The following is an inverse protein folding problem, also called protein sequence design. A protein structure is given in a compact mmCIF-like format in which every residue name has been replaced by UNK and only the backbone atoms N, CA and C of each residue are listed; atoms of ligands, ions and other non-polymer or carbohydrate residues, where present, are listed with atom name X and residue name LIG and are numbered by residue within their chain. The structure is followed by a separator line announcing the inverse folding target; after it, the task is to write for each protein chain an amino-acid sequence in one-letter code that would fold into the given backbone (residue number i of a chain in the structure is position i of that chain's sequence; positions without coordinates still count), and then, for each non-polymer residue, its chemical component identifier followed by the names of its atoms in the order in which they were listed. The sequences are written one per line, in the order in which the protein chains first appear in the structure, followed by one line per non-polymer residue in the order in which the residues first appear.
data_IF_409651793479
#
_entry.id   IF_409651793479
#
_cell.length_a   1.000
_cell.length_b   1.000
_cell.length_c   1.000
_cell.angle_alpha   90.00
_cell.angle_beta   90.00
_cell.angle_gamma   90.00
#
_symmetry.space_group_name_H-M   'P 1'
#
loop_
_entity.id
_entity.type
_entity.pdbx_description
1 polymer ?
#
# COMPACT_ATOMS: atom_id res chain seq x y z
N UNK A 1 -11.24 1.92 -21.87
CA UNK A 1 -10.54 2.49 -21.37
C UNK A 1 -8.90 2.15 -21.41
N UNK A 2 -8.24 2.13 -22.57
CA UNK A 2 -7.03 1.24 -22.21
C UNK A 2 -5.80 2.57 -22.31
N UNK A 3 -4.88 2.06 -21.07
CA UNK A 3 -3.60 2.75 -21.20
C UNK A 3 -3.13 4.26 -20.50
N UNK A 4 -3.47 3.78 -19.48
CA UNK A 4 -2.97 4.86 -18.49
C UNK A 4 -1.95 4.71 -17.27
N UNK A 5 -2.21 3.12 -16.92
CA UNK A 5 -1.49 2.61 -15.61
C UNK A 5 0.07 2.35 -16.02
N UNK A 6 0.21 2.60 -17.24
CA UNK A 6 1.80 2.23 -17.76
C UNK A 6 2.79 3.46 -17.48
N UNK A 7 1.59 4.51 -17.32
CA UNK A 7 2.68 6.18 -17.00
C UNK A 7 2.86 6.14 -15.80
N UNK A 8 1.94 5.85 -15.04
CA UNK A 8 1.56 6.19 -13.72
C UNK A 8 3.12 5.22 -13.24
N UNK A 9 3.08 3.99 -13.28
CA UNK A 9 4.09 3.31 -12.87
C UNK A 9 5.40 4.01 -13.39
N UNK A 10 5.48 4.48 -14.77
CA UNK A 10 6.82 4.90 -15.54
C UNK A 10 6.70 6.37 -14.44
N UNK A 11 6.28 7.09 -14.01
CA UNK A 11 6.31 8.36 -13.35
C UNK A 11 6.98 7.69 -11.64
N UNK A 12 6.10 6.84 -11.24
CA UNK A 12 6.29 6.19 -9.41
C UNK A 12 7.64 5.65 -9.33
N UNK A 13 7.57 4.67 -10.23
CA UNK A 13 9.02 3.98 -9.58
C UNK A 13 10.45 4.85 -9.17
N UNK A 14 10.89 5.71 -10.04
CA UNK A 14 11.94 6.47 -10.16
C UNK A 14 11.82 7.16 -8.49
N UNK A 15 10.57 7.61 -8.04
CA UNK A 15 10.19 8.18 -6.72
C UNK A 15 10.53 6.69 -5.65
N UNK A 16 9.81 5.77 -5.81
CA UNK A 16 10.40 4.71 -4.94
C UNK A 16 11.95 4.22 -5.19
N UNK A 17 12.64 4.18 -5.91
CA UNK A 17 13.97 4.04 -5.92
C UNK A 17 14.57 5.25 -4.96
N UNK A 18 14.16 6.27 -5.37
CA UNK A 18 14.46 7.44 -4.72
C UNK A 18 14.62 7.70 -3.23
N UNK A 19 13.41 7.03 -3.05
CA UNK A 19 13.03 6.95 -1.19
C UNK A 19 13.76 6.26 -0.80
N UNK A 20 13.80 4.50 -1.54
CA UNK A 20 15.05 3.70 -1.16
C UNK A 20 16.12 3.60 -0.94
N UNK A 21 17.02 4.68 -1.79
CA UNK A 21 18.05 5.14 -2.17
C UNK A 21 18.78 6.25 -0.84
N UNK A 22 17.80 7.26 -1.20
CA UNK A 22 17.76 8.11 -0.03
C UNK A 22 18.39 8.45 1.38
N UNK A 23 19.63 8.55 1.90
CA UNK A 23 20.73 8.65 2.74
C UNK A 23 19.95 8.80 4.25
N UNK A 24 18.99 9.56 3.84
CA UNK A 24 18.35 10.44 5.27
C UNK A 24 17.08 9.75 5.47
N UNK A 25 16.57 8.71 5.27
CA UNK A 25 15.45 8.06 4.97
C UNK A 25 15.71 6.42 4.93
N UNK A 26 17.32 6.07 5.09
CA UNK A 26 17.70 4.84 5.21
C UNK A 26 17.16 4.05 6.46
N UNK A 27 16.54 3.00 6.67
CA UNK A 27 15.99 2.46 8.05
C UNK A 27 14.94 2.19 8.41
N UNK A 28 14.21 3.71 7.96
CA UNK A 28 12.82 4.37 8.31
C UNK A 28 11.60 4.28 7.65
N UNK A 29 12.32 3.75 6.51
CA UNK A 29 11.15 3.14 5.72
C UNK A 29 11.40 2.17 5.48
N UNK A 30 10.19 1.22 5.19
CA UNK A 30 9.66 -0.08 5.09
C UNK A 30 8.94 -0.29 4.09
N UNK A 31 9.27 -0.82 3.00
CA UNK A 31 9.10 -1.63 1.72
C UNK A 31 7.88 -3.08 1.77
N UNK A 32 6.79 -2.85 2.46
CA UNK A 32 6.13 -4.21 2.54
C UNK A 32 5.27 -4.79 1.25
N UNK A 33 5.27 -5.76 0.83
CA UNK A 33 5.86 -6.99 1.62
C UNK A 33 7.57 -7.22 1.30
N UNK A 34 8.17 -6.69 0.28
CA UNK A 34 9.06 -7.37 -0.08
C UNK A 34 10.40 -6.93 1.20
N UNK A 35 10.61 -6.28 2.06
CA UNK A 35 11.32 -5.89 3.18
C UNK A 35 10.64 -6.51 3.78
N UNK A 36 9.81 -7.03 4.41
CA UNK A 36 9.01 -8.15 5.50
C UNK A 36 7.50 -8.03 5.48
N UNK A 37 7.00 -9.19 5.72
CA UNK A 37 5.73 -8.78 6.43
C UNK A 37 5.61 -8.35 8.11
N UNK A 38 6.29 -8.42 8.37
CA UNK A 38 6.58 -7.92 10.17
C UNK A 38 6.71 -6.82 9.55
N UNK A 39 5.57 -5.46 9.83
CA UNK A 39 6.38 -4.23 9.99
C UNK A 39 6.80 -3.94 11.41
N UNK A 40 8.43 -3.26 11.32
CA UNK A 40 9.03 -2.98 12.82
C UNK A 40 8.21 -1.48 13.07
N UNK A 41 8.23 -1.39 14.47
CA UNK A 41 7.67 -0.07 14.89
C UNK A 41 8.57 1.36 14.55
N UNK A 42 7.83 2.34 14.66
CA UNK A 42 8.97 3.63 14.26
C UNK A 42 9.19 3.50 13.33
N UNK A 43 8.52 3.08 12.10
CA UNK A 43 8.83 3.09 10.44
C UNK A 43 7.50 3.36 9.56
N UNK A 44 7.95 3.77 8.72
CA UNK A 44 6.94 4.42 7.64
C UNK A 44 6.98 3.69 6.98
N UNK A 45 5.68 3.22 6.03
CA UNK A 45 5.53 1.77 5.57
C UNK A 45 5.31 2.65 4.28
N UNK A 46 5.54 1.75 2.82
CA UNK A 46 5.04 1.91 1.42
C UNK A 46 4.69 0.55 1.17
N UNK A 47 3.21 0.30 0.78
CA UNK A 47 2.86 -0.66 0.57
C UNK A 47 1.58 -0.37 -0.55
N UNK A 48 1.24 -1.63 -1.17
CA UNK A 48 0.42 -1.91 -2.65
C UNK A 48 -1.04 -1.39 -2.17
N UNK A 49 -2.06 -0.76 -2.75
CA UNK A 49 -3.33 -0.77 -2.01
C UNK A 49 -3.70 -0.39 -3.06
N UNK A 50 -5.08 -1.02 -3.52
CA UNK A 50 -6.43 -0.97 -4.23
C UNK A 50 -7.61 -0.56 -3.57
N UNK A 51 -7.41 0.69 -4.65
CA UNK A 51 -8.94 1.37 -3.58
C UNK A 51 -10.31 1.14 -3.85
N UNK A 52 -10.60 0.34 -4.73
CA UNK A 52 -11.85 -0.36 -5.04
C UNK A 52 -12.13 -1.49 -3.93
N UNK A 53 -11.32 -1.67 -3.01
CA UNK A 53 -11.56 -2.54 -1.99
C UNK A 53 -12.41 -1.59 -0.79
N UNK A 54 -12.14 0.21 -0.65
CA UNK A 54 -12.54 0.73 -0.06
C UNK A 54 -13.23 1.97 -0.03
N UNK A 55 -13.30 1.88 -1.15
CA UNK A 55 -13.86 3.36 -2.00
C UNK A 55 -15.68 3.28 -1.38
N UNK A 56 -16.22 1.78 -1.84
CA UNK A 56 -17.66 1.87 -1.91
C UNK A 56 -17.72 2.19 -0.39
N UNK A 57 -17.49 1.78 0.18
CA UNK A 57 -17.61 2.45 1.80
C UNK A 57 -18.10 3.70 2.12
N UNK A 58 -17.47 4.91 1.43
CA UNK A 58 -17.47 6.12 1.85
C UNK A 58 -18.23 7.17 0.88
N UNK A 59 -19.24 8.00 0.75
CA UNK A 59 -19.51 8.89 0.39
C UNK A 59 -18.68 9.51 -0.41
N UNK A 60 -18.85 9.81 -1.96
CA UNK A 60 -18.15 10.06 -3.22
C UNK A 60 -17.89 11.39 -2.72
N UNK A 61 -18.95 12.40 -2.50
CA UNK A 61 -19.45 13.75 -2.35
C UNK A 61 -18.97 14.40 -4.02
N UNK A 62 -18.17 15.42 -3.59
CA UNK A 62 -17.81 16.31 -5.24
C UNK A 62 -16.41 16.05 -5.37
N UNK A 63 -16.10 14.95 -4.85
CA UNK A 63 -14.52 14.84 -5.52
C UNK A 63 -14.47 13.53 -6.66
N UNK A 64 -13.70 14.10 -7.55
CA UNK A 64 -13.07 13.51 -9.15
C UNK A 64 -12.86 12.17 -8.47
N UNK A 65 -12.71 10.89 -9.48
CA UNK A 65 -12.50 9.80 -9.23
C UNK A 65 -11.30 9.23 -8.30
N UNK A 66 -9.99 10.56 -9.14
CA UNK A 66 -8.76 9.67 -8.63
C UNK A 66 -9.12 10.52 -7.11
N UNK A 67 -9.25 11.93 -6.58
CA UNK A 67 -9.23 12.63 -5.78
C UNK A 67 -10.21 11.50 -4.47
N UNK A 68 -11.40 10.70 -4.69
CA UNK A 68 -12.02 9.90 -4.13
C UNK A 68 -11.01 8.39 -3.82
N UNK A 69 -10.87 7.88 -4.94
CA UNK A 69 -9.47 6.40 -4.75
C UNK A 69 -8.52 7.28 -3.91
N UNK A 70 -8.04 8.23 -3.75
CA UNK A 70 -6.90 8.33 -2.26
C UNK A 70 -7.60 9.01 -0.98
N UNK A 71 -8.22 9.24 -1.22
CA UNK A 71 -9.08 9.59 -0.19
C UNK A 71 -9.46 8.88 0.94
N UNK A 72 -10.24 7.68 0.23
CA UNK A 72 -10.94 6.43 0.48
C UNK A 72 -9.78 5.83 0.66
N UNK A 73 -8.54 5.36 0.55
CA UNK A 73 -7.07 4.67 1.11
C UNK A 73 -7.24 5.48 2.05
N UNK A 74 -7.39 6.85 2.70
CA UNK A 74 -6.00 7.33 3.78
C UNK A 74 -7.49 7.09 4.49
N UNK A 75 -8.69 7.35 4.40
CA UNK A 75 -9.71 7.24 5.38
C UNK A 75 -9.91 6.19 6.07
N UNK A 76 -9.96 5.01 5.42
CA UNK A 76 -9.48 3.58 5.36
C UNK A 76 -8.55 3.37 6.32
N UNK A 77 -7.27 3.74 5.77
CA UNK A 77 -5.93 2.85 7.03
C UNK A 77 -5.98 4.23 8.16
N UNK A 78 -6.60 4.69 8.26
CA UNK A 78 -6.82 5.90 9.54
C UNK A 78 -7.78 4.95 10.77
N UNK A 79 -9.33 5.09 9.90
CA UNK A 79 -10.07 3.92 10.99
C UNK A 79 -9.34 2.43 11.48
N UNK A 80 -8.98 1.68 10.29
CA UNK A 80 -8.23 0.22 10.72
C UNK A 80 -7.44 0.74 11.56
N UNK A 81 -6.26 1.83 11.74
CA UNK A 81 -5.15 2.23 12.70
C UNK A 81 -6.02 2.81 14.16
N UNK A 82 -6.94 3.72 14.20
CA UNK A 82 -7.90 4.04 15.09
C UNK A 82 -8.28 2.91 15.60
N UNK A 83 -9.05 1.26 15.17
CA UNK A 83 -9.74 0.64 15.51
C UNK A 83 -8.49 -0.78 16.00
N UNK A 84 -6.96 -0.39 16.02
CA UNK A 84 -5.77 -1.26 16.46
C UNK A 84 -6.14 -2.70 15.46
N UNK A 85 -6.81 -2.28 14.18
CA UNK A 85 -6.87 -3.84 13.16
C UNK A 85 -5.71 -3.76 12.00
N UNK A 86 -5.09 -2.29 12.05
CA UNK A 86 -4.44 -2.13 10.75
C UNK A 86 -3.29 -3.28 10.72
N UNK A 87 -3.02 -3.42 11.80
CA UNK A 87 -1.75 -4.34 11.62
C UNK A 87 -1.86 -5.86 11.32
N UNK A 88 -2.71 -6.28 11.40
CA UNK A 88 -3.95 -7.62 10.36
C UNK A 88 -3.62 -7.44 9.36
N UNK A 89 -3.45 -7.01 8.55
CA UNK A 89 -3.57 -6.37 6.99
C UNK A 89 -2.05 -6.36 6.80
N UNK A 90 -1.26 -6.17 7.75
CA UNK A 90 -0.06 -6.75 7.21
C UNK A 90 0.68 -8.19 6.81
N UNK A 91 -0.43 -8.83 7.99
CA UNK A 91 -0.63 -10.37 8.02
C UNK A 91 -0.69 -11.52 7.43
N UNK A 92 -1.57 -11.39 6.21
CA UNK A 92 -2.32 -12.01 5.40
C UNK A 92 -1.95 -13.57 5.61
N UNK A 93 -3.43 -14.38 5.58
CA UNK A 93 -2.66 -15.93 5.71
C UNK A 93 -2.49 -16.47 4.75
N UNK A 94 -1.69 -15.84 3.91
CA UNK A 94 -0.51 -16.61 2.84
C UNK A 94 -0.05 -17.80 3.01
N UNK A 95 0.25 -19.04 2.14
CA UNK A 95 0.64 -20.27 2.22
C UNK A 95 2.17 -19.75 1.92
N UNK A 96 2.97 -20.96 2.14
CA UNK A 96 4.19 -20.64 1.67
C UNK A 96 4.64 -20.38 0.26
N UNK A 97 3.98 -20.92 -0.55
CA UNK A 97 4.48 -20.43 -2.37
C UNK A 97 3.91 -19.20 -2.12
N UNK A 98 2.87 -18.50 -1.69
CA UNK A 98 1.44 -17.37 -1.85
C UNK A 98 3.11 -16.26 -1.50
N UNK A 99 3.68 -16.63 0.05
CA UNK A 99 4.32 -15.70 0.95
C UNK A 99 5.61 -15.92 -0.25
N UNK A 100 6.38 -16.71 -1.04
CA UNK A 100 7.52 -16.61 -1.41
C UNK A 100 7.20 -15.64 -2.61
N UNK A 101 6.07 -16.28 -3.39
CA UNK A 101 5.89 -14.83 -5.04
C UNK A 101 5.28 -13.57 -4.12
N UNK A 102 5.01 -13.23 -3.22
CA UNK A 102 4.43 -12.26 -2.14
C UNK A 102 6.16 -11.11 -2.07
N UNK A 103 6.64 -12.27 -1.76
CA UNK A 103 8.44 -11.44 -1.66
C UNK A 103 9.23 -11.29 -3.35
N UNK A 104 8.92 -11.57 -4.23
CA UNK A 104 9.73 -11.35 -5.62
C UNK A 104 8.01 -10.23 -6.46
N UNK A 105 7.36 -10.59 -5.93
CA UNK A 105 5.87 -9.39 -6.67
C UNK A 105 5.40 -8.34 -6.40
N UNK A 106 5.15 -8.98 -5.01
CA UNK A 106 4.70 -7.42 -4.17
C UNK A 106 3.19 -8.60 -3.81
N UNK A 107 2.30 -7.46 -2.59
CA UNK A 107 0.89 -7.87 -2.82
C UNK A 107 -0.24 -6.89 -2.44
N UNK A 108 -1.23 -7.13 -2.41
CA UNK A 108 -2.10 -5.87 -2.15
C UNK A 108 -2.47 -5.58 -0.41
N UNK A 109 -2.57 -4.51 -0.19
CA UNK A 109 -2.54 -4.54 1.62
C UNK A 109 -4.37 -4.62 1.55
N UNK A 110 -4.48 -5.76 2.23
CA UNK A 110 -6.25 -6.14 1.97
C UNK A 110 -6.57 -7.22 1.06
N UNK A 111 -5.79 -7.61 0.71
CA UNK A 111 -6.16 -8.74 -0.20
C UNK A 111 -5.99 -10.13 0.67
N UNK A 112 -7.12 -11.03 1.14
CA UNK A 112 -6.99 -12.16 1.62
C UNK A 112 -7.05 -13.48 0.55
#
# INVERSE_FOLDING_TARGET
MQGSVAKSTHAGLPWLLWLRESPALRGKVHFWPFDSFEVPEGKSVIAEVYPALYKRRFPREDRTSDEHDAWSVAAWLQEADRRGILEQYFAPPLTLPERKQAELEGWILGVW
#
